data_IF_761496215319
#
_entry.id   IF_761496215319
#
_cell.length_a   1.000
_cell.length_b   1.000
_cell.length_c   1.000
_cell.angle_alpha   90.00
_cell.angle_beta   90.00
_cell.angle_gamma   90.00
#
_symmetry.space_group_name_H-M   'P 1'
#
loop_
_entity.id
_entity.type
_entity.pdbx_description
1 polymer ?
#
# COMPACT_ATOMS: atom_id res chain seq x y z
N UNK A 1 -1.21 -9.73 13.93
CA UNK A 1 -0.17 -9.32 13.39
C UNK A 1 -0.49 -7.98 12.91
N UNK A 2 0.94 -7.30 12.86
CA UNK A 2 0.73 -6.09 12.29
C UNK A 2 0.77 -6.51 10.59
N UNK A 3 0.09 -6.12 9.63
CA UNK A 3 -0.22 -5.43 8.60
C UNK A 3 -0.36 -4.13 8.03
N UNK A 4 0.98 -4.27 6.93
CA UNK A 4 0.94 -3.19 5.84
C UNK A 4 -0.23 -2.53 5.24
N UNK A 5 -0.29 -1.12 4.81
CA UNK A 5 -1.66 -0.80 4.40
C UNK A 5 -1.63 -0.04 3.30
N UNK A 6 -2.47 -0.40 2.22
CA UNK A 6 -2.47 0.43 1.40
C UNK A 6 -3.26 1.02 0.78
N UNK A 7 -3.16 2.25 0.61
CA UNK A 7 -4.64 3.50 0.66
C UNK A 7 -4.24 3.64 -1.28
N UNK A 8 -5.77 2.22 -1.71
CA UNK A 8 -5.27 2.41 -3.65
C UNK A 8 -5.95 3.35 -4.09
N UNK A 9 -5.68 4.13 -4.74
CA UNK A 9 -6.38 5.22 -5.74
C UNK A 9 -6.49 4.74 -7.28
N UNK A 10 -7.45 4.87 -7.41
CA UNK A 10 -8.24 4.07 -8.77
C UNK A 10 -8.58 5.28 -9.51
N UNK A 11 -9.13 5.23 -11.24
CA UNK A 11 -9.63 5.92 -11.57
C UNK A 11 -10.74 4.97 -12.90
N UNK A 12 -12.04 5.66 -12.41
CA UNK A 12 -12.91 4.70 -13.58
C UNK A 12 -12.40 4.93 -15.02
N UNK A 13 -13.53 4.44 -15.77
CA UNK A 13 -13.43 4.73 -17.21
C UNK A 13 -14.02 6.02 -17.43
N UNK A 14 -14.62 6.08 -16.31
CA UNK A 14 -15.46 7.67 -16.84
C UNK A 14 -14.64 9.05 -15.89
N UNK A 15 -13.33 8.67 -15.43
CA UNK A 15 -12.44 9.74 -15.05
C UNK A 15 -12.78 10.01 -13.51
N UNK A 16 -13.21 9.27 -12.93
CA UNK A 16 -13.78 9.02 -11.89
C UNK A 16 -12.73 8.64 -10.89
N UNK A 17 -12.12 9.65 -9.54
CA UNK A 17 -11.15 8.85 -8.53
C UNK A 17 -11.72 8.59 -7.84
N UNK A 18 -11.12 7.02 -7.04
CA UNK A 18 -11.79 6.13 -6.18
C UNK A 18 -10.51 6.08 -5.05
N UNK A 19 -10.51 6.32 -4.03
CA UNK A 19 -9.68 5.68 -2.80
C UNK A 19 -9.78 5.01 -1.50
N UNK A 20 -9.66 3.60 -1.57
CA UNK A 20 -10.29 2.43 -0.48
C UNK A 20 -8.52 2.07 0.32
N UNK A 21 -8.91 1.53 1.92
CA UNK A 21 -7.61 1.31 2.12
C UNK A 21 -7.83 -0.08 2.45
N UNK A 22 -6.71 -1.03 2.17
CA UNK A 22 -6.50 -2.64 2.13
C UNK A 22 -5.38 -2.91 2.71
N UNK A 23 -5.68 -3.86 3.93
CA UNK A 23 -4.34 -4.51 4.95
C UNK A 23 -4.23 -5.32 4.48
N UNK A 24 -4.47 -6.13 3.49
CA UNK A 24 -4.38 -7.71 2.76
C UNK A 24 -3.56 -7.16 1.66
N UNK A 25 -2.39 -6.65 2.05
CA UNK A 25 -1.43 -6.23 1.70
C UNK A 25 0.18 -6.71 1.41
N UNK A 26 1.13 -6.69 0.67
CA UNK A 26 2.50 -7.19 0.70
C UNK A 26 3.25 -6.40 -0.66
N UNK A 27 4.25 -6.50 -0.65
CA UNK A 27 5.26 -6.50 -1.81
C UNK A 27 5.16 -8.04 -1.61
N UNK A 28 5.47 -8.45 -2.98
CA UNK A 28 5.89 -10.13 -3.31
C UNK A 28 7.24 -10.57 -3.99
N UNK A 29 7.68 -9.43 -5.06
CA UNK A 29 9.07 -9.75 -5.45
C UNK A 29 9.89 -8.50 -5.83
N UNK A 30 10.99 -8.95 -5.93
CA UNK A 30 11.52 -7.69 -6.11
C UNK A 30 11.87 -7.30 -8.01
N UNK A 31 11.79 -8.84 -8.75
CA UNK A 31 12.11 -8.59 -10.27
C UNK A 31 10.98 -9.69 -10.16
N UNK A 32 10.30 -9.45 -11.63
CA UNK A 32 9.81 -8.48 -11.64
C UNK A 32 8.80 -8.12 -10.17
N UNK A 33 8.76 -6.26 -10.28
CA UNK A 33 8.91 -5.77 -8.93
C UNK A 33 6.82 -5.86 -8.70
N UNK A 34 6.13 -6.86 -8.03
CA UNK A 34 4.94 -6.89 -7.78
C UNK A 34 4.58 -6.89 -6.48
N UNK A 35 3.19 -6.08 -5.95
CA UNK A 35 2.53 -6.30 -5.07
C UNK A 35 1.22 -7.02 -5.14
N UNK A 36 0.62 -7.57 -3.72
CA UNK A 36 -0.19 -7.88 -3.81
C UNK A 36 -1.31 -7.31 -3.06
N UNK A 37 -2.45 -7.39 -3.27
CA UNK A 37 -3.73 -7.17 -2.65
C UNK A 37 -5.06 -7.81 -2.77
N UNK A 38 -5.41 -8.21 -1.12
CA UNK A 38 -6.55 -8.96 -0.98
C UNK A 38 -7.84 -8.13 -0.84
N UNK A 39 -8.79 -8.60 -1.88
CA UNK A 39 -9.85 -7.76 -2.28
C UNK A 39 -11.33 -8.23 -1.54
N UNK A 40 -11.97 -7.95 -0.57
CA UNK A 40 -13.16 -8.63 -0.29
C UNK A 40 -14.41 -7.68 -1.07
N UNK A 41 -14.94 -8.08 -2.25
CA UNK A 41 -15.85 -7.48 -2.92
C UNK A 41 -17.17 -7.73 -2.07
N UNK A 42 -18.30 -7.14 -2.49
CA UNK A 42 -19.72 -7.08 -2.08
C UNK A 42 -20.16 -8.70 -2.14
N UNK A 43 -20.85 -9.12 -0.88
CA UNK A 43 -21.25 -10.24 -0.96
C UNK A 43 -22.82 -10.55 -1.86
N UNK A 44 -23.02 -9.74 -3.21
CA UNK A 44 -23.57 -10.59 -4.28
C UNK A 44 -22.68 -10.46 -5.11
N UNK A 45 -21.29 -10.69 -4.98
CA UNK A 45 -20.31 -10.59 -6.11
C UNK A 45 -19.68 -10.07 -6.51
N UNK A 46 -20.92 -8.31 -6.81
CA UNK A 46 -20.33 -7.88 -7.28
C UNK A 46 -18.78 -6.77 -7.23
N UNK A 47 -18.24 -6.19 -7.71
CA UNK A 47 -16.97 -5.65 -7.58
C UNK A 47 -16.92 -4.60 -6.67
N UNK A 48 -16.18 -4.09 -5.61
CA UNK A 48 -16.17 -2.97 -4.92
C UNK A 48 -15.48 -2.11 -6.11
N UNK A 49 -15.69 -0.84 -6.26
CA UNK A 49 -15.27 0.29 -6.89
C UNK A 49 -13.66 0.33 -7.29
N UNK A 50 -13.18 0.33 -6.21
CA UNK A 50 -11.51 -0.07 -6.30
C UNK A 50 -11.21 -1.65 -7.56
N UNK A 51 -11.55 -2.56 -7.14
CA UNK A 51 -11.74 -4.12 -7.68
C UNK A 51 -12.05 -4.42 -9.19
N UNK A 52 -13.54 -2.90 -9.41
CA UNK A 52 -13.83 -2.57 -10.86
C UNK A 52 -13.04 -1.84 -12.16
N UNK A 53 -12.51 -0.36 -11.30
CA UNK A 53 -11.75 -0.03 -11.67
C UNK A 53 -9.99 -0.32 -12.01
N UNK A 54 -9.85 -1.29 -11.16
CA UNK A 54 -8.56 -2.08 -12.02
C UNK A 54 -8.89 -2.75 -13.03
N UNK A 55 -9.81 -4.06 -12.48
CA UNK A 55 -9.81 -4.43 -14.20
C UNK A 55 -10.65 -3.98 -15.13
N UNK A 56 -10.97 -2.57 -15.21
CA UNK A 56 -11.90 -1.82 -16.72
C UNK A 56 -10.49 -1.32 -17.24
N UNK A 57 -9.69 -0.37 -16.43
CA UNK A 57 -8.60 0.56 -16.47
C UNK A 57 -7.17 0.06 -16.34
N UNK A 58 -6.87 -1.07 -15.79
CA UNK A 58 -5.96 -1.78 -15.63
C UNK A 58 -4.52 -1.49 -15.02
N UNK A 59 -4.98 -0.54 -13.96
CA UNK A 59 -4.15 0.11 -13.34
C UNK A 59 -4.45 1.04 -12.13
N UNK A 60 -3.31 1.32 -11.51
CA UNK A 60 -3.94 1.66 -10.10
C UNK A 60 -2.31 2.37 -9.41
N UNK A 61 -2.41 2.73 -8.03
CA UNK A 61 -1.34 3.27 -7.23
C UNK A 61 -2.00 3.34 -5.42
N UNK A 62 -0.43 2.30 -5.24
CA UNK A 62 -0.59 1.99 -3.61
C UNK A 62 0.39 3.11 -2.74
N UNK A 63 -0.65 3.68 -1.94
CA UNK A 63 0.08 4.78 -0.76
C UNK A 63 0.39 3.93 0.72
N UNK A 64 1.90 4.48 1.08
CA UNK A 64 1.89 3.90 2.38
C UNK A 64 1.40 4.74 3.37
N UNK A 65 0.99 4.65 4.10
CA UNK A 65 0.06 5.40 5.12
C UNK A 65 0.57 5.80 6.70
N UNK A 66 1.54 6.89 6.57
CA UNK A 66 1.67 7.11 8.10
C UNK A 66 0.86 7.88 8.78
N UNK A 67 1.30 7.93 10.00
CA UNK A 67 0.87 8.58 11.13
C UNK A 67 -0.25 9.84 11.22
N UNK A 68 0.38 10.59 9.95
CA UNK A 68 -0.34 12.01 9.88
C UNK A 68 -2.14 11.53 8.79
N UNK A 69 -1.56 10.55 8.03
CA UNK A 69 -2.86 10.06 7.42
C UNK A 69 -3.45 9.32 7.70
N UNK A 70 -3.44 8.67 9.04
CA UNK A 70 -4.60 7.40 9.31
C UNK A 70 -5.85 8.20 9.72
N UNK A 71 -6.45 9.41 9.89
CA UNK A 71 -7.74 9.64 9.90
C UNK A 71 -8.42 10.17 8.44
N UNK A 72 -7.58 10.64 7.46
CA UNK A 72 -8.14 10.38 5.83
C UNK A 72 -8.39 9.35 5.21
N UNK A 73 -7.42 8.50 5.50
CA UNK A 73 -7.72 7.04 5.22
C UNK A 73 -9.03 6.15 5.72
N UNK A 74 -9.40 6.24 6.98
CA UNK A 74 -10.31 5.64 7.75
C UNK A 74 -11.50 7.19 7.04
N UNK A 75 -11.88 7.77 6.05
CA UNK A 75 -12.59 8.41 6.02
C UNK A 75 -12.67 7.78 4.58
N UNK A 76 -12.21 7.72 3.76
CA UNK A 76 -11.80 6.42 2.34
C UNK A 76 -11.96 5.34 2.69
N UNK A 77 -12.23 5.13 4.09
CA UNK A 77 -13.02 3.17 4.36
C UNK A 77 -14.15 3.39 4.71
N UNK A 78 -14.95 5.10 4.36
CA UNK A 78 -16.64 4.82 4.56
C UNK A 78 -17.47 4.56 3.08
N UNK A 79 -18.08 3.67 3.74
CA UNK A 79 -19.36 3.08 2.21
C UNK A 79 -19.92 3.83 1.88
N UNK A 80 -19.16 4.86 0.98
CA UNK A 80 -19.43 5.56 0.12
C UNK A 80 -20.61 5.25 -1.69
N UNK A 81 -21.96 5.98 -1.57
CA UNK A 81 -22.02 5.38 -3.01
C UNK A 81 -21.06 5.93 -4.22
N UNK A 82 -21.24 5.46 -5.19
CA UNK A 82 -20.41 4.79 -6.63
C UNK A 82 -19.82 6.44 -6.72
N UNK A 83 -21.15 7.07 -6.39
CA UNK A 83 -20.67 8.41 -6.93
C UNK A 83 -19.68 9.77 -6.41
N UNK A 84 -19.57 8.97 -5.06
CA UNK A 84 -18.45 10.20 -4.14
C UNK A 84 -17.05 9.73 -4.58
N UNK A 85 -16.53 10.97 -4.61
CA UNK A 85 -14.94 10.69 -4.34
C UNK A 85 -14.31 10.41 -2.85
N UNK A 86 -13.77 9.49 -2.73
CA UNK A 86 -13.14 9.91 -1.08
C UNK A 86 -12.32 10.13 -0.77
N UNK A 87 -11.58 10.70 -1.82
CA UNK A 87 -10.08 11.87 -1.96
C UNK A 87 -10.64 13.30 -1.63
N UNK A 88 -11.60 13.59 -2.01
CA UNK A 88 -12.39 14.73 -1.77
C UNK A 88 -13.05 15.27 -0.64
N UNK A 89 -13.82 13.62 0.28
CA UNK A 89 -14.02 14.08 1.09
C UNK A 89 -13.02 13.95 2.64
N UNK A 90 -12.64 12.98 1.98
CA UNK A 90 -10.90 13.06 3.24
C UNK A 90 -9.82 14.25 2.69
N UNK A 91 -10.39 15.09 1.87
CA UNK A 91 -9.58 16.55 2.18
C UNK A 91 -8.01 16.32 1.87
N UNK A 92 -8.00 14.75 1.11
CA UNK A 92 -6.63 14.00 0.12
C UNK A 92 -6.35 14.71 -1.63
N UNK A 93 -5.74 16.38 -1.20
CA UNK A 93 -5.01 16.75 -2.82
C UNK A 93 -4.20 15.58 -3.38
N UNK A 94 -4.21 15.27 -4.41
CA UNK A 94 -3.78 14.55 -5.80
C UNK A 94 -3.21 15.04 -6.80
N UNK A 95 -1.71 14.53 -7.21
CA UNK A 95 -1.04 15.20 -8.50
C UNK A 95 -1.60 13.67 -9.41
N UNK A 96 -1.43 13.83 -10.88
CA UNK A 96 -1.62 12.88 -11.62
C UNK A 96 -0.38 12.13 -11.91
N UNK A 97 -0.99 10.49 -11.73
CA UNK A 97 0.43 9.44 -12.15
C UNK A 97 1.57 10.23 -13.74
N UNK A 98 2.42 9.58 -13.16
CA UNK A 98 3.28 9.45 -14.61
C UNK A 98 3.41 8.38 -15.14
N UNK A 99 2.87 7.32 -14.60
CA UNK A 99 3.03 5.47 -15.26
C UNK A 99 1.62 5.41 -15.50
N UNK A 100 0.90 5.86 -14.72
CA UNK A 100 -0.56 5.33 -14.54
C UNK A 100 -1.70 6.45 -14.56
N UNK A 101 -2.74 5.91 -15.01
CA UNK A 101 -3.93 7.18 -14.72
C UNK A 101 -4.25 7.36 -13.30
N UNK A 102 -4.43 6.43 -12.52
CA UNK A 102 -4.45 6.83 -11.13
C UNK A 102 -4.08 7.54 -10.74
N UNK A 103 -4.38 8.61 -9.90
CA UNK A 103 -3.86 9.11 -8.92
C UNK A 103 -2.50 8.99 -8.10
N UNK A 104 -1.65 9.85 -7.71
CA UNK A 104 -0.83 10.07 -6.17
C UNK A 104 -1.34 10.61 -5.24
N UNK A 105 -1.52 10.55 -4.09
CA UNK A 105 -1.81 11.33 -2.74
C UNK A 105 -0.37 12.26 -2.69
N UNK A 106 -0.46 13.54 -2.74
CA UNK A 106 0.68 14.30 -2.53
C UNK A 106 1.18 13.98 -1.26
N UNK A 107 0.49 14.05 -0.10
CA UNK A 107 0.64 13.80 1.28
C UNK A 107 1.26 11.97 1.64
N UNK A 108 1.25 11.32 0.73
CA UNK A 108 1.88 10.19 1.26
C UNK A 108 3.39 10.32 1.21
N UNK A 109 3.41 9.26 2.30
CA UNK A 109 5.16 9.29 2.43
C UNK A 109 5.94 8.49 1.25
N UNK A 110 4.94 7.69 0.02
CA UNK A 110 5.55 6.46 -0.49
C UNK A 110 4.49 6.09 -1.52
N UNK A 111 4.33 6.19 -2.74
CA UNK A 111 3.74 5.60 -3.86
C UNK A 111 4.37 4.82 -4.59
N UNK A 112 3.43 3.49 -4.57
CA UNK A 112 3.37 2.84 -6.07
C UNK A 112 2.90 2.57 -7.18
N UNK A 113 3.09 2.88 -8.04
CA UNK A 113 2.32 3.33 -9.97
C UNK A 113 2.20 1.81 -10.03
N UNK A 114 1.26 1.35 -10.17
CA UNK A 114 1.24 -0.34 -10.70
C UNK A 114 0.04 -0.24 -12.19
N UNK A 115 0.56 -1.83 -12.76
CA UNK A 115 -0.37 -2.36 -13.47
C UNK A 115 -1.00 -3.44 -13.20
N UNK A 116 -1.87 -3.67 -14.03
CA UNK A 116 -2.67 -5.13 -13.12
C UNK A 116 -1.50 -5.90 -13.84
N UNK A 117 -1.25 -7.18 -12.98
CA UNK A 117 -0.42 -8.25 -13.55
C UNK A 117 -1.38 -9.03 -13.75
N UNK A 118 -2.25 -9.54 -12.64
CA UNK A 118 -2.96 -10.97 -12.93
C UNK A 118 -4.06 -10.82 -11.51
N UNK A 119 -4.98 -11.12 -12.01
CA UNK A 119 -5.46 -11.56 -10.43
C UNK A 119 -5.89 -13.39 -10.02
N UNK A 120 -6.44 -13.63 -8.64
CA UNK A 120 -6.97 -14.90 -8.49
C UNK A 120 -7.72 -14.72 -7.52
N UNK A 121 -8.80 -15.66 -8.51
CA UNK A 121 -10.39 -15.38 -7.37
C UNK A 121 -9.88 -16.69 -6.29
N UNK A 122 -10.18 -16.48 -5.20
CA UNK A 122 -9.93 -17.12 -3.94
C UNK A 122 -10.69 -18.25 -3.76
N UNK A 123 -12.38 -17.85 -4.06
CA UNK A 123 -13.66 -17.63 -2.97
C UNK A 123 -14.90 -16.59 -3.78
N UNK A 124 -15.84 -17.08 -2.86
CA UNK A 124 -17.11 -16.54 -3.39
C UNK A 124 -16.49 -15.14 -2.89
N UNK A 125 -16.81 -13.83 -3.71
CA UNK A 125 -16.34 -12.46 -3.34
C UNK A 125 -14.86 -12.03 -2.91
N UNK A 126 -14.07 -12.97 -3.15
CA UNK A 126 -12.80 -12.37 -2.88
C UNK A 126 -11.77 -13.02 -3.95
N UNK A 127 -11.04 -11.81 -3.88
CA UNK A 127 -9.96 -12.00 -5.05
C UNK A 127 -8.35 -11.63 -4.37
N UNK A 128 -7.53 -11.98 -5.16
CA UNK A 128 -6.04 -11.12 -4.80
C UNK A 128 -5.87 -10.52 -6.26
N UNK A 129 -5.81 -9.11 -6.03
CA UNK A 129 -5.32 -8.70 -7.23
C UNK A 129 -3.68 -8.54 -6.90
N UNK A 130 -3.19 -9.00 -8.32
CA UNK A 130 -1.36 -8.80 -8.21
C UNK A 130 -1.18 -7.63 -9.41
N UNK A 131 -0.23 -6.87 -8.78
CA UNK A 131 0.33 -5.36 -9.66
C UNK A 131 1.81 -5.97 -10.08
N UNK A 132 2.08 -4.75 -11.16
CA UNK A 132 3.68 -4.83 -11.42
C UNK A 132 3.58 -3.48 -10.80
N UNK A 133 4.83 -3.07 -10.71
CA UNK A 133 5.37 -1.63 -9.66
C UNK A 133 5.77 -1.34 -11.08
N UNK A 134 5.35 0.03 -11.80
CA UNK A 134 6.00 1.01 -12.63
C UNK A 134 6.71 1.62 -12.16
N UNK A 135 6.32 2.65 -11.17
CA UNK A 135 7.60 3.38 -10.57
C UNK A 135 6.84 3.58 -9.19
N UNK A 136 8.28 3.90 -8.37
CA UNK A 136 8.28 4.27 -6.70
C UNK A 136 8.94 5.57 -6.23
N UNK A 137 7.84 6.35 -6.14
CA UNK A 137 7.52 7.59 -5.04
C UNK A 137 7.89 7.85 -3.99
N UNK A 138 9.23 8.41 -3.40
CA UNK A 138 9.71 8.56 -1.78
C UNK A 138 9.21 10.03 -1.20
N UNK A 139 8.66 10.55 -0.26
CA UNK A 139 8.97 11.74 0.27
C UNK A 139 10.23 12.07 0.41
N UNK A 140 11.22 13.15 -0.32
CA UNK A 140 12.23 13.71 -0.18
C UNK A 140 13.05 13.38 1.10
N UNK A 141 12.38 13.44 1.93
CA UNK A 141 13.09 14.08 3.22
C UNK A 141 13.36 12.35 3.95
N UNK A 142 12.45 11.48 3.39
CA UNK A 142 12.35 10.11 4.09
C UNK A 142 13.55 9.35 3.14
N UNK A 143 14.48 9.76 2.09
CA UNK A 143 15.31 8.96 1.53
C UNK A 143 16.60 9.79 1.27
N UNK A 144 17.61 9.05 0.91
CA UNK A 144 18.79 9.07 1.44
C UNK A 144 19.31 9.12 -0.27
N UNK A 145 19.63 10.44 -0.77
CA UNK A 145 19.61 10.16 -2.46
C UNK A 145 20.89 9.67 -2.68
N UNK A 146 22.07 9.62 -2.12
CA UNK A 146 23.18 8.61 -2.41
C UNK A 146 23.39 7.63 -2.51
N UNK A 147 22.68 6.72 -1.99
CA UNK A 147 22.44 5.41 -1.64
C UNK A 147 20.86 4.38 -1.64
N UNK A 148 20.52 5.82 -1.30
CA UNK A 148 18.62 5.05 -2.18
C UNK A 148 17.97 4.60 -1.05
N UNK A 149 18.62 4.67 0.37
CA UNK A 149 18.25 4.39 1.92
C UNK A 149 17.24 5.09 1.87
N UNK A 150 16.00 4.16 2.58
CA UNK A 150 14.60 5.27 2.89
C UNK A 150 14.76 5.35 4.47
N UNK A 151 14.83 6.53 5.45
CA UNK A 151 14.80 6.27 6.80
C UNK A 151 13.33 5.67 6.66
N UNK A 152 13.25 4.36 7.75
CA UNK A 152 12.01 4.19 8.41
C UNK A 152 11.38 5.29 9.45
N UNK A 153 12.13 5.88 10.30
CA UNK A 153 11.83 6.67 11.45
C UNK A 153 11.06 7.96 10.44
N UNK A 154 11.70 8.29 9.24
CA UNK A 154 11.07 9.63 8.69
C UNK A 154 9.53 9.52 8.32
N UNK A 155 9.79 7.31 7.46
CA UNK A 155 8.34 7.27 6.89
C UNK A 155 7.46 6.70 7.57
N UNK A 156 7.45 6.99 8.86
CA UNK A 156 6.71 6.74 10.07
C UNK A 156 5.01 6.09 9.62
N UNK A 157 5.76 4.93 9.16
CA UNK A 157 4.51 3.92 8.13
C UNK A 157 3.95 3.49 9.83
N UNK A 158 2.18 3.61 9.22
CA UNK A 158 1.12 2.48 10.28
C UNK A 158 1.37 0.84 9.61
N UNK A 159 1.05 0.34 10.61
CA UNK A 159 0.42 -1.13 10.45
C UNK A 159 -0.97 -1.21 11.25
N UNK A 160 -1.81 -2.27 10.23
CA UNK A 160 -3.49 -2.23 10.92
C UNK A 160 -2.85 -3.53 11.75
N UNK A 161 -3.83 -3.67 13.13
CA UNK A 161 -3.60 -4.59 14.09
C UNK A 161 -5.44 -5.33 14.03
N UNK A 162 -5.64 -5.95 14.82
CA UNK A 162 -7.30 -5.85 14.66
C UNK A 162 -7.88 -5.22 15.57
N UNK A 163 -9.47 -5.23 14.97
CA UNK A 163 -10.19 -4.49 15.58
C UNK A 163 -10.22 -3.17 14.82
N UNK A 164 -9.70 -1.76 15.84
CA UNK A 164 -9.62 -0.66 15.63
C UNK A 164 -8.73 -0.07 15.68
N UNK A 165 -7.43 -0.92 15.86
CA UNK A 165 -5.93 -0.98 16.51
C UNK A 165 -4.95 -0.73 15.31
N UNK A 166 -4.12 0.29 15.42
CA UNK A 166 -3.05 0.15 14.53
C UNK A 166 -1.50 0.76 15.31
N UNK A 167 -0.54 -0.09 14.87
CA UNK A 167 0.65 -0.07 15.45
C UNK A 167 1.86 1.02 14.32
N UNK A 168 2.57 2.18 15.16
CA UNK A 168 3.53 2.60 14.65
C UNK A 168 5.00 1.77 14.19
N UNK A 169 5.41 2.20 13.35
CA UNK A 169 7.14 1.33 13.24
C UNK A 169 8.31 2.18 13.74
N UNK A 170 8.39 2.92 15.09
CA UNK A 170 9.27 4.00 15.26
C UNK A 170 10.16 3.04 16.37
N UNK A 171 9.48 1.69 17.14
CA UNK A 171 10.01 1.15 18.02
C UNK A 171 10.75 0.30 17.08
N UNK A 172 11.60 0.06 17.19
CA UNK A 172 12.66 -0.70 15.61
C UNK A 172 13.95 -1.24 16.76
N UNK A 173 14.59 -2.50 16.23
CA UNK A 173 15.95 -2.97 16.63
C UNK A 173 16.34 -3.45 15.35
N UNK A 174 17.94 -3.99 15.73
CA UNK A 174 18.82 -4.31 14.68
C UNK A 174 18.71 -6.01 14.79
N UNK A 175 19.12 -6.60 13.95
CA UNK A 175 19.60 -8.09 14.57
C UNK A 175 20.34 -8.75 12.94
N UNK A 176 21.53 -8.13 13.10
CA UNK A 176 22.61 -9.17 12.25
C UNK A 176 22.64 -10.38 11.95
N UNK A 177 22.61 -10.85 10.78
CA UNK A 177 22.46 -12.18 10.87
C UNK A 177 23.96 -12.63 10.75
N UNK A 178 24.53 -13.59 11.32
CA UNK A 178 25.92 -13.80 11.53
C UNK A 178 26.71 -14.71 10.26
N UNK A 179 27.75 -14.28 10.20
CA UNK A 179 28.10 -15.39 8.95
C UNK A 179 28.18 -17.14 9.25
N UNK A 180 28.86 -17.77 8.06
CA UNK A 180 29.01 -18.76 8.37
C UNK A 180 30.13 -18.93 9.86
N UNK A 181 31.12 -18.21 9.63
CA UNK A 181 32.70 -18.24 10.32
C UNK A 181 32.20 -18.14 11.82
N UNK A 182 31.24 -17.12 12.01
CA UNK A 182 30.68 -16.58 12.95
C UNK A 182 29.99 -17.64 14.18
N UNK A 183 29.09 -17.83 13.17
CA UNK A 183 28.13 -18.91 13.73
C UNK A 183 28.78 -20.48 14.05
N UNK A 184 29.82 -20.82 13.26
CA UNK A 184 30.62 -22.20 13.82
C UNK A 184 31.61 -22.12 14.45
N UNK A 185 32.01 -20.55 15.16
CA UNK A 185 33.20 -20.59 16.69
C UNK A 185 32.15 -20.02 17.98
N UNK A 186 31.12 -20.30 17.35
CA UNK A 186 30.37 -20.82 18.47
C UNK A 186 29.72 -19.18 19.47
N UNK A 187 29.45 -18.22 18.47
CA UNK A 187 29.69 -17.07 18.88
C UNK A 187 27.56 -17.38 18.99
N UNK A 188 27.02 -16.89 20.78
CA UNK A 188 25.62 -16.82 21.01
C UNK A 188 25.27 -15.05 20.18
N UNK A 189 24.26 -15.26 19.68
CA UNK A 189 23.30 -14.09 19.59
C UNK A 189 22.89 -13.40 20.40
N UNK A 190 23.21 -12.57 20.61
CA UNK A 190 23.37 -11.30 22.02
C UNK A 190 21.93 -10.87 20.93
N UNK A 191 20.96 -10.89 22.40
CA UNK A 191 19.55 -10.12 21.66
C UNK A 191 19.23 -8.72 22.64
N UNK A 192 19.32 -7.63 22.15
CA UNK A 192 19.31 -6.54 22.80
C UNK A 192 17.59 -6.09 22.85
#
# INVERSE_FOLDING_TARGET
MPRPIALVTTVSKAGQANAGPFSFFNVLTHDPALVAIGVENHADRSFKDTARNIHETGDFTVHIIDTGLVNQMEICAIKFGPEVDELHEAGLATVPGEMVQSPRILAAPAALECRLHTTLEVGPAREIIIGEVLGVFIRRDAVNTDNLHVDQVLMDAVGRLGGFRYTRTQDQFEVQTPTVEEFRKGQEITRD
#
